data_IF_899574870051
#
_entry.id   IF_899574870051
#
_cell.length_a   1.000
_cell.length_b   1.000
_cell.length_c   1.000
_cell.angle_alpha   90.00
_cell.angle_beta   90.00
_cell.angle_gamma   90.00
#
_symmetry.space_group_name_H-M   'P 1'
#
loop_
_entity.id
_entity.type
_entity.pdbx_description
1 polymer ?
#
# COMPACT_ATOMS: atom_id res chain seq x y z
N UNK A 1 -5.97 -9.59 11.75
CA UNK A 1 -4.76 -10.25 12.49
C UNK A 1 -4.55 -11.40 11.85
N UNK A 2 -2.90 -11.12 11.14
CA UNK A 2 -2.51 -12.44 10.41
C UNK A 2 -1.48 -13.52 11.77
N UNK A 3 -2.05 -14.54 10.94
CA UNK A 3 -1.73 -15.81 12.22
C UNK A 3 -0.14 -15.87 11.79
N UNK A 4 0.47 -16.84 12.22
CA UNK A 4 1.44 -17.30 11.79
C UNK A 4 2.06 -18.62 10.82
N UNK A 5 1.04 -18.79 10.45
CA UNK A 5 1.10 -19.20 8.96
C UNK A 5 0.91 -18.79 7.77
N UNK A 6 0.38 -17.83 7.36
CA UNK A 6 -0.13 -17.03 6.88
C UNK A 6 1.58 -16.25 6.01
N UNK A 7 1.44 -17.13 4.92
CA UNK A 7 2.47 -16.82 3.93
C UNK A 7 1.85 -15.14 3.06
N UNK A 8 3.21 -14.18 3.27
CA UNK A 8 2.54 -12.81 2.52
C UNK A 8 3.60 -12.73 1.26
N UNK A 9 2.62 -13.68 0.40
CA UNK A 9 3.23 -13.35 -0.78
C UNK A 9 5.04 -13.89 -0.75
N UNK A 10 5.14 -15.29 -0.45
CA UNK A 10 6.38 -15.52 -0.05
C UNK A 10 7.32 -15.27 1.23
N UNK A 11 6.76 -14.33 1.85
CA UNK A 11 7.00 -13.79 2.89
C UNK A 11 7.09 -14.06 4.11
N UNK A 12 7.19 -14.80 5.36
CA UNK A 12 6.74 -15.24 6.24
C UNK A 12 6.60 -14.01 7.55
N UNK A 13 5.37 -14.32 8.07
CA UNK A 13 4.67 -13.54 8.90
C UNK A 13 4.93 -14.06 10.58
N UNK A 14 6.11 -13.03 10.85
CA UNK A 14 6.14 -13.44 12.72
C UNK A 14 5.23 -12.28 13.57
N UNK A 15 4.69 -13.02 13.84
CA UNK A 15 3.56 -12.56 15.34
C UNK A 15 4.28 -12.36 16.49
N UNK A 16 4.47 -10.99 17.08
CA UNK A 16 5.16 -10.37 17.89
C UNK A 16 3.47 -10.69 19.54
N UNK A 17 4.25 -11.71 20.05
CA UNK A 17 3.12 -11.48 21.17
C UNK A 17 3.30 -10.79 22.38
N UNK A 18 4.47 -10.47 22.61
CA UNK A 18 5.59 -9.92 23.86
C UNK A 18 5.82 -8.35 23.25
N UNK A 19 5.08 -7.12 24.04
CA UNK A 19 5.23 -5.80 23.31
C UNK A 19 7.05 -5.86 23.77
N UNK A 20 7.57 -6.18 24.87
CA UNK A 20 8.83 -6.00 25.27
C UNK A 20 10.00 -6.92 24.61
N UNK A 21 9.42 -7.76 23.50
CA UNK A 21 10.43 -9.00 23.13
C UNK A 21 11.35 -7.67 21.48
N UNK A 22 12.34 -8.25 21.40
CA UNK A 22 13.03 -7.69 20.49
C UNK A 22 12.24 -8.23 19.26
N UNK A 23 12.64 -7.76 17.89
CA UNK A 23 12.51 -8.42 16.50
C UNK A 23 13.50 -9.16 16.53
N UNK A 24 13.16 -10.18 14.96
CA UNK A 24 13.57 -11.35 14.82
C UNK A 24 15.31 -10.61 14.33
N UNK A 25 16.09 -11.40 14.55
CA UNK A 25 17.75 -11.55 13.88
C UNK A 25 17.74 -10.66 12.36
N UNK A 26 16.43 -11.47 11.45
CA UNK A 26 16.54 -10.84 10.39
C UNK A 26 15.54 -10.54 9.79
N UNK A 27 14.86 -9.17 10.87
CA UNK A 27 13.72 -8.49 11.16
C UNK A 27 13.58 -7.75 10.13
N UNK A 28 14.15 -6.95 9.24
CA UNK A 28 13.93 -6.29 7.66
C UNK A 28 13.23 -7.11 6.91
N UNK A 29 12.68 -8.14 6.88
CA UNK A 29 11.82 -8.74 5.65
C UNK A 29 10.85 -9.76 6.47
N UNK A 30 10.92 -9.23 7.44
CA UNK A 30 9.63 -10.09 7.90
C UNK A 30 8.43 -9.29 8.62
N UNK A 31 7.74 -9.89 8.40
CA UNK A 31 6.17 -9.08 9.11
C UNK A 31 5.69 -9.17 10.50
N UNK A 32 5.32 -8.56 11.46
CA UNK A 32 5.30 -8.62 12.68
C UNK A 32 3.69 -8.75 13.53
N UNK A 33 2.83 -8.55 12.48
CA UNK A 33 1.23 -8.32 12.43
C UNK A 33 0.54 -7.72 13.28
N UNK A 34 1.68 -6.36 12.81
CA UNK A 34 1.05 -4.63 13.95
C UNK A 34 -0.17 -4.25 13.27
N UNK A 35 -0.97 -3.80 13.81
CA UNK A 35 -1.83 -3.70 12.89
C UNK A 35 -2.90 -1.85 13.83
N UNK A 36 -3.82 -1.40 12.55
CA UNK A 36 -4.11 0.07 12.91
C UNK A 36 -5.09 -0.50 14.76
N UNK A 37 -5.73 -1.92 14.98
CA UNK A 37 -6.04 -1.77 15.92
C UNK A 37 -5.25 -1.72 17.28
N UNK A 38 -4.03 -2.61 17.08
CA UNK A 38 -3.19 -2.44 18.00
C UNK A 38 -2.66 -1.01 18.44
N UNK A 39 -2.73 -0.35 17.62
CA UNK A 39 -2.52 1.46 17.49
C UNK A 39 -3.52 1.97 18.83
N UNK A 40 -5.02 1.89 18.41
CA UNK A 40 -6.01 1.82 19.23
C UNK A 40 -5.91 1.40 20.51
N UNK A 41 -5.26 0.64 20.91
CA UNK A 41 -4.93 -0.36 22.34
C UNK A 41 -4.05 0.06 23.09
N UNK A 42 -3.28 0.95 21.59
CA UNK A 42 -1.49 1.97 22.80
C UNK A 42 -2.26 3.12 22.75
N UNK A 43 -3.36 3.86 22.64
CA UNK A 43 -3.48 5.22 22.23
C UNK A 43 -3.17 6.23 23.75
N UNK A 44 -3.39 5.52 25.31
CA UNK A 44 -3.48 5.57 26.35
C UNK A 44 -1.98 5.77 26.70
N UNK A 45 -1.27 4.73 26.30
CA UNK A 45 0.19 4.58 26.80
C UNK A 45 0.93 5.55 26.09
N UNK A 46 0.65 6.14 25.00
CA UNK A 46 1.13 7.21 23.50
C UNK A 46 1.19 8.53 24.67
N UNK A 47 -0.31 8.48 24.60
CA UNK A 47 -0.81 9.94 25.66
C UNK A 47 -0.23 9.82 26.67
N UNK A 48 0.09 8.95 27.68
CA UNK A 48 0.98 9.21 29.25
C UNK A 48 2.46 9.28 28.82
N UNK A 49 3.09 9.11 27.50
CA UNK A 49 4.24 9.34 27.34
C UNK A 49 4.38 10.82 26.26
N UNK A 50 3.27 11.71 26.20
CA UNK A 50 3.08 12.80 25.81
C UNK A 50 3.62 12.89 24.33
N UNK A 51 3.02 11.54 23.25
CA UNK A 51 2.94 12.10 22.55
C UNK A 51 1.95 13.21 21.86
N UNK A 52 2.31 13.97 20.80
CA UNK A 52 1.66 14.95 20.25
C UNK A 52 0.89 14.93 18.99
N UNK A 53 2.13 13.82 18.37
CA UNK A 53 2.08 13.04 16.65
C UNK A 53 2.33 12.15 16.61
N UNK A 54 1.46 11.46 15.39
CA UNK A 54 1.56 9.80 15.49
C UNK A 54 1.96 9.94 13.74
N UNK A 55 3.17 9.85 13.43
CA UNK A 55 3.72 9.59 12.15
C UNK A 55 3.29 7.69 11.87
N UNK A 56 2.55 7.64 10.67
CA UNK A 56 2.54 6.85 10.48
C UNK A 56 3.55 6.16 8.94
N UNK A 57 4.61 5.40 8.75
CA UNK A 57 4.99 4.99 8.02
C UNK A 57 3.89 4.27 6.70
N UNK A 58 4.33 4.11 5.08
CA UNK A 58 2.54 4.10 4.56
C UNK A 58 2.21 3.01 4.71
N UNK A 59 0.55 3.54 4.90
CA UNK A 59 -0.63 2.80 5.15
C UNK A 59 -0.92 2.39 4.14
N UNK A 60 -1.13 2.98 2.95
CA UNK A 60 -1.66 2.08 2.04
C UNK A 60 -1.69 0.88 1.31
N UNK A 61 -2.43 0.05 0.51
CA UNK A 61 -1.99 -1.17 -0.15
C UNK A 61 -0.44 -1.51 -0.71
N UNK A 62 -0.58 -2.37 -0.01
CA UNK A 62 1.42 -2.39 -0.37
C UNK A 62 1.59 -4.15 -0.18
N UNK A 63 2.47 -4.69 -0.74
CA UNK A 63 2.94 -6.11 -0.71
C UNK A 63 3.66 -6.82 0.25
N UNK A 64 4.84 -5.48 0.07
CA UNK A 64 6.14 -5.97 1.44
C UNK A 64 5.46 -5.32 2.50
N UNK A 65 6.71 -5.64 3.39
CA UNK A 65 6.89 -4.93 4.86
C UNK A 65 6.67 -3.65 5.45
N UNK A 66 7.56 -3.03 4.06
CA UNK A 66 8.32 -1.36 4.33
C UNK A 66 6.95 -0.53 4.02
N UNK A 67 6.10 -1.16 2.62
CA UNK A 67 5.30 -0.54 2.25
C UNK A 67 5.16 0.65 1.18
N UNK A 68 6.35 0.86 0.88
CA UNK A 68 6.52 1.73 0.02
C UNK A 68 6.90 1.69 -1.35
N UNK A 69 6.37 0.35 -1.44
CA UNK A 69 5.70 0.09 -3.11
C UNK A 69 4.46 0.30 -3.27
N UNK A 70 3.83 1.19 -3.45
CA UNK A 70 2.51 1.44 -3.23
C UNK A 70 1.84 0.91 -4.24
N UNK A 71 0.80 -0.18 -3.85
CA UNK A 71 -0.24 -0.91 -4.95
C UNK A 71 -1.58 -0.26 -5.56
N UNK A 72 -2.40 0.69 -4.12
CA UNK A 72 -3.19 1.29 -4.27
C UNK A 72 -3.22 2.64 -3.87
N UNK A 73 -3.62 3.85 -3.72
CA UNK A 73 -3.60 5.00 -3.05
C UNK A 73 -4.41 5.51 -2.46
N UNK A 74 -5.65 4.77 -3.10
CA UNK A 74 -6.96 5.40 -2.85
C UNK A 74 -7.72 4.26 -1.23
N UNK A 75 -6.52 3.40 -0.75
CA UNK A 75 -7.59 2.89 0.47
C UNK A 75 -6.25 2.36 1.49
N UNK A 76 -6.36 2.14 2.28
CA UNK A 76 -5.66 1.67 3.20
C UNK A 76 -5.29 -0.09 3.30
N UNK A 77 -4.16 -0.21 3.74
CA UNK A 77 -4.38 -1.89 3.45
C UNK A 77 -4.99 -2.57 4.26
N UNK A 78 -5.68 -3.64 4.02
CA UNK A 78 -6.85 -4.52 4.61
C UNK A 78 -5.50 -5.02 6.01
N UNK A 79 -4.42 -5.57 5.71
CA UNK A 79 -4.03 -6.15 6.72
C UNK A 79 -3.56 -5.31 8.23
N UNK A 80 -3.41 -3.73 7.83
CA UNK A 80 -3.49 -2.77 8.92
C UNK A 80 -4.64 -2.66 9.20
N UNK A 81 -5.81 -2.82 8.07
CA UNK A 81 -7.46 -2.44 8.27
C UNK A 81 -8.29 -3.57 8.84
N UNK A 82 -9.21 -3.65 7.72
CA UNK A 82 -10.35 -4.56 8.18
C UNK A 82 -10.43 -5.70 6.90
N UNK A 83 -10.43 -7.21 7.28
CA UNK A 83 -10.56 -8.29 6.40
C UNK A 83 -11.81 -8.47 6.41
N UNK A 84 -12.77 -8.26 5.97
CA UNK A 84 -14.13 -9.07 5.91
C UNK A 84 -14.16 -10.01 5.22
N UNK A 85 -13.73 -10.15 4.21
CA UNK A 85 -13.87 -11.38 3.29
C UNK A 85 -11.96 -11.74 3.13
N UNK A 86 -11.81 -12.95 3.48
CA UNK A 86 -10.90 -13.87 3.83
C UNK A 86 -10.55 -14.86 3.26
N UNK A 87 -11.48 -15.32 1.93
CA UNK A 87 -11.59 -16.19 1.08
C UNK A 87 -10.18 -16.58 0.06
N UNK A 88 -9.83 -17.71 -0.08
CA UNK A 88 -8.45 -18.04 -0.94
C UNK A 88 -7.59 -19.05 -0.67
N UNK A 89 -6.33 -19.32 -1.79
CA UNK A 89 -5.18 -20.06 -1.24
C UNK A 89 -4.28 -19.14 -1.39
N UNK A 90 -3.28 -19.86 0.14
CA UNK A 90 -1.97 -18.95 0.45
C UNK A 90 -0.87 -19.73 -0.66
N UNK A 91 0.30 -18.37 -1.01
CA UNK A 91 1.11 -18.73 -2.20
C UNK A 91 1.83 -20.32 -1.55
N UNK A 92 1.81 -21.61 -2.45
CA UNK A 92 2.23 -22.42 -1.79
C UNK A 92 3.85 -22.31 -1.95
N UNK A 93 5.00 -23.20 -0.94
CA UNK A 93 5.83 -23.28 -1.44
C UNK A 93 6.44 -23.33 -2.28
N UNK A 94 7.84 -22.81 -2.55
CA UNK A 94 8.61 -22.62 -3.93
C UNK A 94 7.38 -21.73 -5.20
N UNK A 95 6.00 -22.05 -5.28
CA UNK A 95 5.43 -21.27 -5.74
C UNK A 95 5.73 -19.55 -6.22
N UNK A 96 6.19 -19.26 -7.51
CA UNK A 96 6.71 -17.75 -7.66
C UNK A 96 5.82 -17.25 -8.56
N UNK A 97 4.11 -17.44 -9.02
CA UNK A 97 3.32 -17.19 -9.42
C UNK A 97 2.46 -16.53 -9.08
N UNK A 98 2.13 -15.01 -8.21
CA UNK A 98 1.41 -14.64 -7.62
C UNK A 98 -0.05 -14.47 -8.20
N UNK A 99 -0.39 -15.13 -8.94
CA UNK A 99 -1.73 -14.88 -9.17
C UNK A 99 -2.29 -16.25 -8.92
N UNK A 100 -1.87 -17.27 -8.35
CA UNK A 100 -1.91 -18.23 -7.43
C UNK A 100 -2.16 -17.81 -5.57
N UNK A 101 -1.63 -16.68 -5.72
CA UNK A 101 -1.88 -16.25 -4.08
C UNK A 101 -3.61 -15.33 -4.43
N UNK A 102 -4.45 -15.73 -4.80
CA UNK A 102 -6.02 -15.88 -4.36
C UNK A 102 -6.30 -15.06 -3.28
N UNK A 103 -6.26 -15.69 -2.00
CA UNK A 103 -6.22 -15.08 -0.66
C UNK A 103 -5.92 -13.55 -0.22
N UNK A 104 -4.77 -13.50 -0.98
CA UNK A 104 -4.08 -11.99 -0.83
C UNK A 104 -4.80 -11.41 -2.29
N UNK A 105 -5.45 -11.28 -3.18
CA UNK A 105 -5.77 -11.21 -3.93
C UNK A 105 -7.12 -10.23 -3.46
N UNK A 106 -8.01 -11.54 -3.44
CA UNK A 106 -8.71 -11.04 -2.86
C UNK A 106 -8.99 -10.27 -1.78
N UNK A 107 -8.00 -10.14 -0.59
CA UNK A 107 -7.73 -9.15 0.81
C UNK A 107 -7.37 -8.04 0.13
N UNK A 108 -7.13 -7.82 -0.69
CA UNK A 108 -6.07 -6.13 -1.31
C UNK A 108 -7.23 -5.52 -2.84
N UNK A 109 -7.49 -6.58 -2.93
CA UNK A 109 -8.56 -5.96 -4.52
C UNK A 109 -9.76 -5.86 -4.39
N UNK A 110 -10.68 -6.57 -3.01
CA UNK A 110 -11.78 -6.44 -2.93
C UNK A 110 -12.34 -5.23 -2.36
N UNK A 111 -12.96 -4.74 -2.90
CA UNK A 111 -13.76 -3.03 -2.65
C UNK A 111 -14.29 -2.87 -1.14
N UNK A 112 -15.11 -4.14 -1.11
CA UNK A 112 -15.44 -4.62 0.70
C UNK A 112 -15.08 -4.53 1.72
N UNK A 113 -13.27 -5.12 1.37
CA UNK A 113 -12.11 -5.11 2.36
C UNK A 113 -12.05 -3.66 2.10
N UNK A 114 -11.39 -3.01 0.82
CA UNK A 114 -10.91 -2.12 1.02
C UNK A 114 -11.23 -0.36 1.53
N UNK A 115 -12.73 -0.56 1.00
CA UNK A 115 -13.47 0.71 2.17
C UNK A 115 -13.87 0.37 3.45
N UNK A 116 -14.17 -0.98 4.15
CA UNK A 116 -14.26 -1.25 5.21
C UNK A 116 -12.82 -0.63 6.01
N UNK A 117 -11.55 -0.92 5.61
CA UNK A 117 -10.47 -0.47 5.97
C UNK A 117 -10.59 0.78 6.13
N UNK A 118 -10.76 2.01 4.72
CA UNK A 118 -10.58 3.43 4.67
C UNK A 118 -11.33 3.97 6.00
N UNK A 119 -12.94 3.03 6.07
CA UNK A 119 -13.65 3.50 7.33
C UNK A 119 -13.42 3.50 8.89
N UNK A 120 -12.43 2.41 8.56
CA UNK A 120 -11.78 1.81 10.19
C UNK A 120 -10.72 2.90 10.21
N UNK A 121 -9.91 3.42 9.58
CA UNK A 121 -8.62 4.53 9.70
C UNK A 121 -9.55 5.85 10.35
N UNK A 122 -10.54 5.87 9.53
CA UNK A 122 -11.04 7.41 9.54
C UNK A 122 -11.60 7.32 10.70
N UNK A 123 -11.84 5.66 11.75
CA UNK A 123 -12.31 6.36 13.31
C UNK A 123 -11.22 5.88 14.18
N UNK A 124 -9.81 5.41 13.56
CA UNK A 124 -8.57 5.44 14.19
C UNK A 124 -7.98 6.97 14.43
N UNK A 125 -7.90 7.94 13.35
CA UNK A 125 -7.86 9.12 13.56
C UNK A 125 -8.64 9.96 14.20
N UNK A 126 -10.11 9.85 14.23
CA UNK A 126 -10.82 10.48 14.95
C UNK A 126 -10.31 9.78 16.22
N UNK A 127 -10.33 8.98 17.15
CA UNK A 127 -9.87 8.48 18.16
C UNK A 127 -8.28 8.79 19.07
N UNK A 128 -7.43 9.31 18.04
CA UNK A 128 -6.17 9.73 17.68
C UNK A 128 -6.16 11.47 18.47
N UNK A 129 -6.84 12.40 17.32
CA UNK A 129 -7.81 13.47 17.21
C UNK A 129 -8.63 13.54 18.84
N UNK A 130 -9.19 12.91 19.27
CA UNK A 130 -10.27 13.13 20.44
C UNK A 130 -8.91 13.29 21.62
N UNK A 131 -7.92 12.46 21.74
CA UNK A 131 -6.79 12.44 22.61
C UNK A 131 -5.89 13.78 22.56
N UNK A 132 -6.24 14.96 21.84
CA UNK A 132 -5.51 15.41 21.10
C UNK A 132 -3.97 15.63 20.23
N UNK A 133 -4.06 14.35 19.84
CA UNK A 133 -2.70 13.94 19.42
C UNK A 133 -3.27 14.35 17.73
N UNK A 134 -1.99 15.00 16.62
CA UNK A 134 -2.07 14.95 15.49
C UNK A 134 -1.82 13.51 14.77
N UNK A 135 -1.96 13.40 13.59
CA UNK A 135 -1.80 11.90 12.60
C UNK A 135 -1.00 12.89 11.52
N UNK A 136 0.03 12.42 10.92
CA UNK A 136 1.11 12.37 9.87
C UNK A 136 1.02 11.06 9.24
N UNK A 137 0.61 10.80 7.75
CA UNK A 137 1.17 9.74 7.04
C UNK A 137 2.03 9.76 5.97
N UNK A 138 2.27 9.02 5.51
CA UNK A 138 3.84 9.10 4.29
C UNK A 138 2.80 8.84 2.62
N UNK A 139 3.57 9.62 2.02
CA UNK A 139 3.31 10.13 0.55
C UNK A 139 4.11 9.60 -0.09
N UNK A 140 4.09 8.46 -0.52
CA UNK A 140 5.69 7.84 -1.48
C UNK A 140 4.77 8.34 -3.12
N UNK A 141 5.10 9.41 -3.65
CA UNK A 141 4.66 9.86 -4.78
C UNK A 141 5.37 9.66 -6.15
N UNK A 142 6.92 10.04 -5.59
CA UNK A 142 7.73 9.29 -7.16
C UNK A 142 7.37 8.28 -7.57
N UNK A 143 7.01 7.43 -6.84
CA UNK A 143 7.13 6.25 -7.58
C UNK A 143 5.97 5.24 -7.08
N UNK A 144 5.76 3.62 -7.49
CA UNK A 144 4.65 2.96 -6.95
C UNK A 144 5.85 1.82 -7.24
N UNK A 145 4.04 0.50 -6.41
CA UNK A 145 5.11 -0.74 -6.59
C UNK A 145 4.58 -1.45 -8.33
N UNK A 146 5.50 -2.48 -8.41
CA UNK A 146 4.98 -3.60 -9.72
C UNK A 146 3.99 -3.72 -9.17
N UNK A 147 3.11 -3.87 -7.96
CA UNK A 147 2.01 -5.04 -8.26
C UNK A 147 0.48 -3.44 -8.10
N UNK A 148 1.11 -2.29 -8.46
CA UNK A 148 0.11 -0.84 -8.42
C UNK A 148 -1.06 -1.82 -9.71
N UNK A 149 -2.18 -1.39 -9.27
CA UNK A 149 -3.33 -1.58 -10.14
C UNK A 149 -3.26 -0.52 -11.81
N UNK A 150 -2.02 0.05 -11.43
CA UNK A 150 -1.94 0.98 -13.00
C UNK A 150 -1.27 0.82 -13.43
N UNK A 151 -0.24 -0.34 -13.11
CA UNK A 151 1.06 -1.15 -13.86
C UNK A 151 0.33 -2.84 -13.68
N UNK A 152 -0.06 -3.35 -12.74
CA UNK A 152 -0.17 -4.66 -12.51
C UNK A 152 0.35 -5.70 -13.34
N UNK A 153 1.98 -5.52 -13.04
CA UNK A 153 3.04 -6.24 -13.81
C UNK A 153 3.02 -7.74 -12.71
N UNK A 154 2.14 -7.40 -11.95
CA UNK A 154 1.77 -9.00 -11.17
C UNK A 154 0.13 -9.92 -11.68
N UNK A 155 -0.17 -8.93 -12.65
CA UNK A 155 -1.57 -9.46 -13.18
C UNK A 155 -2.55 -10.09 -11.72
N UNK A 156 -2.63 -9.44 -10.37
CA UNK A 156 -3.36 -9.81 -9.52
C UNK A 156 -4.55 -9.15 -9.50
N UNK A 157 -4.41 -7.64 -10.51
CA UNK A 157 -5.87 -7.17 -10.80
C UNK A 157 -6.67 -7.58 -11.92
N UNK A 158 -6.25 -8.47 -12.92
CA UNK A 158 -6.87 -9.06 -13.83
C UNK A 158 -7.95 -10.16 -13.14
N UNK A 159 -7.60 -10.81 -12.01
CA UNK A 159 -8.16 -11.85 -11.20
C UNK A 159 -8.98 -11.77 -10.52
N UNK A 160 -9.09 -10.19 -10.04
CA UNK A 160 -10.23 -9.76 -9.04
C UNK A 160 -11.24 -9.64 -9.43
N UNK A 161 -12.07 -10.42 -8.31
CA UNK A 161 -13.65 -10.28 -8.45
C UNK A 161 -13.99 -9.02 -8.70
N UNK A 162 -13.64 -7.94 -8.43
CA UNK A 162 -14.09 -6.75 -9.22
C UNK A 162 -13.77 -6.02 -9.95
N UNK A 163 -14.52 -5.31 -10.83
CA UNK A 163 -14.04 -4.84 -11.84
C UNK A 163 -12.90 -3.71 -11.66
N UNK A 164 -11.56 -4.14 -12.83
CA UNK A 164 -10.44 -3.19 -12.66
C UNK A 164 -10.18 -2.52 -14.32
N UNK A 165 -10.22 -1.77 -14.25
CA UNK A 165 -9.51 -1.44 -15.77
C UNK A 165 -7.78 -2.10 -16.47
N UNK A 166 -7.37 -2.97 -17.18
CA UNK A 166 -6.07 -3.28 -17.48
C UNK A 166 -4.95 -2.36 -17.29
N UNK A 167 -3.85 -3.12 -16.35
CA UNK A 167 -2.62 -2.25 -16.63
C UNK A 167 -1.65 -2.41 -17.61
N UNK A 168 -0.86 -0.84 -16.88
CA UNK A 168 -0.30 -0.98 -18.18
C UNK A 168 1.03 -1.53 -18.88
N UNK A 169 1.44 -2.09 -17.73
CA UNK A 169 2.10 -3.63 -18.46
C UNK A 169 1.79 -4.66 -18.98
N UNK A 170 0.68 -5.11 -18.89
CA UNK A 170 -0.15 -5.87 -19.55
C UNK A 170 -0.37 -5.68 -21.27
N UNK A 171 -1.40 -4.32 -20.95
CA UNK A 171 -1.78 -3.83 -22.47
C UNK A 171 -1.23 -2.27 -22.94
N UNK A 172 -1.00 -2.08 -24.30
CA UNK A 172 -0.77 -0.64 -24.57
C UNK A 172 -1.81 0.14 -24.32
N UNK A 173 -2.95 -0.12 -25.05
CA UNK A 173 -4.02 0.57 -24.71
C UNK A 173 -5.00 0.70 -23.18
N UNK A 174 -3.91 0.41 -22.27
CA UNK A 174 -4.03 0.72 -21.02
C UNK A 174 -4.73 1.73 -20.98
N UNK A 175 -5.57 2.80 -19.93
CA UNK A 175 -5.75 4.29 -19.71
C UNK A 175 -4.80 4.66 -18.72
N UNK A 176 -3.95 3.54 -18.42
CA UNK A 176 -3.01 4.12 -17.38
C UNK A 176 -1.32 4.44 -18.29
N UNK A 177 -1.96 4.17 -19.08
CA UNK A 177 -0.52 4.03 -20.56
C UNK A 177 0.66 4.70 -20.11
N UNK A 178 0.28 6.04 -19.98
CA UNK A 178 1.38 7.43 -19.90
C UNK A 178 1.20 7.68 -18.20
N UNK A 179 1.09 6.83 -17.43
CA UNK A 179 1.61 6.86 -15.99
C UNK A 179 2.84 6.61 -15.86
N UNK A 180 3.19 5.72 -16.67
CA UNK A 180 4.63 5.51 -16.53
C UNK A 180 5.57 5.51 -18.16
N UNK A 181 6.77 5.78 -18.22
CA UNK A 181 7.78 5.76 -18.64
C UNK A 181 8.50 4.58 -19.68
N UNK A 182 7.72 4.38 -20.56
CA UNK A 182 7.86 2.69 -21.74
C UNK A 182 8.98 3.43 -22.21
N UNK A 183 10.16 2.69 -22.40
CA UNK A 183 11.02 2.37 -23.97
C UNK A 183 11.27 1.73 -24.77
N UNK A 184 10.36 0.73 -24.85
CA UNK A 184 9.79 -0.01 -25.96
C UNK A 184 8.42 -0.36 -26.37
N UNK A 185 7.94 -0.81 -27.73
CA UNK A 185 6.55 -0.73 -28.29
C UNK A 185 6.28 -2.56 -27.70
N UNK A 186 6.65 -3.30 -27.39
CA UNK A 186 6.19 -4.72 -27.14
C UNK A 186 5.73 -4.74 -25.94
N UNK A 187 4.32 -4.92 -26.02
CA UNK A 187 3.29 -6.09 -25.42
C UNK A 187 3.14 -7.19 -26.11
N UNK A 188 2.35 -8.15 -25.53
CA UNK A 188 1.57 -7.65 -23.97
C UNK A 188 3.53 -7.85 -22.55
N UNK A 189 2.97 -7.51 -21.77
CA UNK A 189 4.20 -7.72 -20.63
C UNK A 189 5.40 -6.80 -20.94
N UNK A 190 4.91 -5.55 -21.00
CA UNK A 190 5.58 -4.55 -21.31
C UNK A 190 6.98 -4.66 -20.45
N UNK A 191 8.52 -4.70 -20.16
CA UNK A 191 9.73 -4.92 -19.26
C UNK A 191 10.09 -3.11 -18.90
N UNK A 192 10.07 -2.59 -20.04
CA UNK A 192 11.10 -1.58 -20.64
C UNK A 192 10.34 -0.13 -19.50
N UNK A 193 10.14 -0.29 -18.52
CA UNK A 193 9.30 1.03 -17.73
C UNK A 193 10.68 1.60 -17.17
N UNK A 194 10.60 2.91 -16.99
CA UNK A 194 11.40 3.47 -15.57
C UNK A 194 10.98 3.44 -14.85
N UNK A 195 12.54 2.98 -13.77
CA UNK A 195 11.84 2.31 -12.22
C UNK A 195 12.94 3.37 -11.33
N UNK A 196 12.52 3.62 -10.19
CA UNK A 196 13.68 4.68 -9.35
C UNK A 196 14.83 4.21 -8.93
N UNK A 197 15.65 4.38 -9.22
CA UNK A 197 17.23 3.91 -9.42
C UNK A 197 17.25 2.82 -10.30
N UNK A 198 16.71 2.61 -11.54
CA UNK A 198 16.55 1.23 -11.89
C UNK A 198 15.97 -0.16 -11.48
N UNK A 199 15.23 -0.02 -10.43
CA UNK A 199 14.51 -1.14 -9.43
C UNK A 199 12.92 -1.18 -10.56
N UNK A 200 12.69 -2.27 -11.10
CA UNK A 200 11.64 -2.68 -11.92
C UNK A 200 10.91 -3.22 -11.19
N UNK A 201 10.93 -3.01 -9.26
CA UNK A 201 9.77 -3.64 -8.53
C UNK A 201 9.30 -1.80 -7.79
N UNK A 202 10.00 -1.22 -8.21
CA UNK A 202 9.80 0.86 -7.76
C UNK A 202 9.58 1.38 -9.15
N UNK A 203 8.19 1.09 -10.11
CA UNK A 203 8.12 2.03 -11.35
C UNK A 203 8.05 3.35 -10.85
N UNK A 204 8.79 4.15 -11.46
CA UNK A 204 8.72 5.71 -11.63
C UNK A 204 7.15 6.16 -12.14
N UNK A 205 6.75 6.92 -11.28
CA UNK A 205 5.75 7.44 -12.27
C UNK A 205 5.91 9.36 -12.91
N UNK A 206 5.30 8.56 -13.82
CA UNK A 206 5.44 9.99 -15.30
C UNK A 206 4.74 11.51 -14.93
N UNK A 207 4.91 11.92 -14.13
CA UNK A 207 4.40 13.50 -14.14
C UNK A 207 4.70 14.53 -15.48
N UNK A 208 5.95 14.14 -15.73
CA UNK A 208 5.89 15.11 -17.48
C UNK A 208 5.46 14.17 -18.40
N UNK A 209 4.77 13.37 -18.38
CA UNK A 209 4.17 12.70 -19.56
C UNK A 209 2.64 12.36 -19.24
N UNK A 210 2.05 13.16 -18.03
CA UNK A 210 0.59 12.55 -17.70
C UNK A 210 0.11 13.75 -16.73
N UNK A 211 -0.61 14.50 -17.43
CA UNK A 211 -1.26 15.32 -16.22
C UNK A 211 -2.48 15.04 -15.77
N UNK A 212 -2.99 13.69 -16.31
CA UNK A 212 -4.13 12.75 -15.60
C UNK A 212 -3.29 11.97 -14.43
N UNK A 213 -2.21 11.55 -14.55
CA UNK A 213 -1.78 11.42 -13.18
C UNK A 213 -1.57 12.46 -12.23
N UNK A 214 -1.02 13.32 -12.43
CA UNK A 214 -0.54 14.56 -11.53
C UNK A 214 -1.78 15.01 -10.85
N UNK A 215 -2.97 14.99 -11.18
CA UNK A 215 -4.33 15.61 -11.39
C UNK A 215 -4.73 14.20 -9.93
N UNK A 216 -4.74 13.27 -10.51
CA UNK A 216 -5.14 11.45 -9.51
C UNK A 216 -3.80 11.99 -7.90
N UNK A 217 -2.81 12.22 -8.31
CA UNK A 217 -2.11 12.31 -6.85
C UNK A 217 -2.39 13.58 -6.06
N UNK A 218 -3.02 14.83 -6.68
CA UNK A 218 -3.32 15.57 -5.84
C UNK A 218 -4.61 15.64 -5.49
N UNK A 219 -5.66 14.47 -6.27
CA UNK A 219 -6.72 14.24 -5.20
C UNK A 219 -6.35 13.25 -4.29
N UNK A 220 -5.78 12.33 -3.95
CA UNK A 220 -5.04 11.70 -3.39
C UNK A 220 -4.90 12.64 -1.94
N UNK A 221 -3.91 13.44 -2.53
CA UNK A 221 -2.85 14.41 -1.38
C UNK A 221 -4.42 15.10 -0.47
N UNK A 222 -5.66 15.62 -1.48
CA UNK A 222 -6.80 16.43 -1.19
C UNK A 222 -7.39 15.56 -0.35
N UNK A 223 -8.10 14.23 -0.29
CA UNK A 223 -8.95 12.81 -0.06
C UNK A 223 -8.51 13.18 1.52
N UNK A 224 -7.12 12.46 1.91
CA UNK A 224 -6.74 12.31 3.00
C UNK A 224 -6.49 13.03 4.22
N UNK A 225 -6.22 13.94 4.11
CA UNK A 225 -6.42 15.76 4.66
C UNK A 225 -8.02 16.24 4.55
N UNK A 226 -9.29 15.77 4.06
CA UNK A 226 -10.35 16.09 4.16
C UNK A 226 -10.65 15.23 5.13
N UNK A 227 -12.03 15.52 5.18
CA UNK A 227 -13.37 14.64 6.13
C UNK A 227 -13.52 13.35 4.92
N UNK A 228 -13.91 12.49 5.80
CA UNK A 228 -13.66 11.86 6.55
C UNK A 228 -12.77 11.93 7.17
N UNK A 229 -11.55 11.33 6.94
CA UNK A 229 -10.01 10.94 7.63
C UNK A 229 -9.64 12.28 8.29
N UNK A 230 -9.69 13.20 7.75
CA UNK A 230 -8.70 14.59 8.17
C UNK A 230 -7.39 14.18 8.78
N UNK A 231 -6.59 13.66 8.58
CA UNK A 231 -5.39 13.62 8.58
C UNK A 231 -4.42 14.85 8.62
N UNK A 232 -3.69 14.80 9.41
CA UNK A 232 -3.32 16.51 9.76
C UNK A 232 -2.03 16.78 8.79
N UNK A 233 -1.59 16.23 8.23
CA UNK A 233 0.00 16.33 7.12
C UNK A 233 0.41 15.29 6.68
N UNK A 234 0.97 15.27 5.45
CA UNK A 234 1.87 14.83 4.82
C UNK A 234 3.34 14.75 5.38
N UNK A 235 4.07 13.54 5.38
CA UNK A 235 6.01 13.11 4.73
C UNK A 235 5.85 12.73 3.65
N UNK A 236 6.77 13.31 2.80
CA UNK A 236 6.93 13.02 1.26
C UNK A 236 8.15 12.70 1.26
N UNK A 237 7.78 10.93 0.81
CA UNK A 237 9.38 10.61 0.59
C UNK A 237 9.83 10.43 -0.55
N UNK A 238 11.33 10.77 -0.68
CA UNK A 238 12.03 11.15 -1.40
C UNK A 238 11.76 12.18 -2.17
N UNK A 239 10.91 13.14 -1.78
CA UNK A 239 10.49 14.58 -2.65
C UNK A 239 11.26 15.40 -2.94
N UNK A 240 12.59 15.32 -3.11
CA UNK A 240 13.78 15.76 -3.85
C UNK A 240 13.89 15.10 -5.45
N UNK A 241 13.61 13.93 -5.47
CA UNK A 241 13.25 12.81 -6.89
C UNK A 241 11.76 13.68 -7.59
N UNK A 242 11.00 13.87 -6.93
CA UNK A 242 9.47 14.44 -7.76
C UNK A 242 10.28 15.79 -8.07
N UNK A 243 10.77 15.93 -9.76
CA UNK A 243 10.65 16.96 -10.62
C UNK A 243 9.84 18.39 -9.88
N UNK A 244 10.56 19.35 -10.18
CA UNK A 244 10.22 20.78 -10.14
C UNK A 244 9.59 21.18 -11.48
N UNK A 245 8.06 20.81 -11.36
CA UNK A 245 6.84 21.40 -12.93
C UNK A 245 6.78 22.42 -12.42
#
# INVERSE_FOLDING_TARGET
VLDDEYNYIGEHVCQVKDWNKYPAQMGIREFYGGDLKGVLDKLDYLEELGIEVIYFNPLFVSPSNHKYDIQDYDYIDPHFGVIAHDEGEVLKEGDTDNTHATRYINRVTRKSNLEASNEFFAKVVQEIHARGMKVIIDGVFNHCGSFNKWLDKEHIYRDSTDEYAPGAFERYESPYHNFFKFYSNQWPDNNSYDGWWGHDTLPKLNYEGSKELEEYILSIGRKWVSAPYNVDGWSLDVAADLGYS
#
